data_IF_589486760634
#
_entry.id   IF_589486760634
#
_cell.length_a   1.000
_cell.length_b   1.000
_cell.length_c   1.000
_cell.angle_alpha   90.00
_cell.angle_beta   90.00
_cell.angle_gamma   90.00
#
_symmetry.space_group_name_H-M   'P 1'
#
loop_
_entity.id
_entity.type
_entity.pdbx_description
1 polymer ?
#
# COMPACT_ATOMS: atom_id res chain seq x y z
N UNK A 1 4.58 -17.22 -5.72
CA UNK A 1 3.15 -16.63 -5.76
C UNK A 1 2.29 -16.75 -4.94
N UNK A 2 1.79 -18.22 -4.70
CA UNK A 2 0.78 -18.35 -3.28
C UNK A 2 1.07 -17.07 -2.45
N UNK A 3 2.17 -17.34 -1.49
CA UNK A 3 2.82 -16.31 -0.58
C UNK A 3 2.33 -14.86 -0.71
N UNK A 4 2.22 -14.21 -2.06
CA UNK A 4 2.40 -12.83 -2.15
C UNK A 4 0.27 -12.91 -2.83
N UNK A 5 0.18 -13.44 -3.18
CA UNK A 5 -1.38 -13.67 -3.22
C UNK A 5 -2.06 -13.44 -1.41
N UNK A 6 -1.60 -14.40 -0.95
CA UNK A 6 -2.15 -15.17 0.45
C UNK A 6 -2.07 -13.70 1.63
N UNK A 7 -0.64 -12.90 1.34
CA UNK A 7 -0.03 -11.24 1.99
C UNK A 7 -1.34 -10.29 1.22
N UNK A 8 -1.35 -10.56 -0.24
CA UNK A 8 -2.33 -9.58 -0.60
C UNK A 8 -3.72 -9.06 0.11
N UNK A 9 -4.36 -10.46 0.24
CA UNK A 9 -5.76 -10.63 0.58
C UNK A 9 -5.76 -10.67 2.65
N UNK A 10 -4.06 -10.60 3.28
CA UNK A 10 -4.38 -10.57 4.65
C UNK A 10 -4.87 -9.51 4.80
N UNK A 11 -5.31 -9.58 6.25
CA UNK A 11 -6.02 -8.12 7.13
C UNK A 11 -5.09 -7.50 7.58
N UNK A 12 -3.82 -6.91 6.78
CA UNK A 12 -3.66 -5.46 6.83
C UNK A 12 -3.52 -4.84 5.91
N UNK A 13 -3.24 -6.03 4.41
CA UNK A 13 -3.16 -5.78 3.51
C UNK A 13 -4.90 -5.26 2.78
N UNK A 14 -5.28 -5.88 1.61
CA UNK A 14 -6.81 -6.01 1.01
C UNK A 14 -8.04 -6.18 2.43
N UNK A 15 -7.83 -7.59 2.90
CA UNK A 15 -8.64 -7.42 4.31
C UNK A 15 -9.83 -8.24 3.39
N UNK A 16 -9.55 -9.40 2.40
CA UNK A 16 -10.51 -9.50 1.86
C UNK A 16 -11.70 -10.66 2.66
N UNK A 17 -12.79 -10.79 2.94
CA UNK A 17 -13.42 -11.95 3.35
C UNK A 17 -13.76 -12.74 2.67
N UNK A 18 -13.73 -14.39 3.04
CA UNK A 18 -13.71 -15.36 2.31
C UNK A 18 -12.77 -16.13 0.98
N UNK A 19 -11.91 -14.86 1.29
CA UNK A 19 -10.43 -15.12 0.28
C UNK A 19 -9.40 -15.46 1.44
N UNK A 20 -9.70 -16.17 2.52
CA UNK A 20 -8.67 -16.86 3.84
C UNK A 20 -7.46 -17.62 2.85
N UNK A 21 -6.91 -17.94 3.84
CA UNK A 21 -5.17 -18.35 2.54
C UNK A 21 -5.30 -20.01 2.31
N UNK A 22 -6.09 -21.01 2.32
CA UNK A 22 -6.93 -22.01 1.85
C UNK A 22 -7.20 -22.00 0.73
N UNK A 23 -8.45 -21.03 0.60
CA UNK A 23 -9.31 -20.58 -0.60
C UNK A 23 -8.04 -20.18 -1.46
N UNK A 24 -7.36 -19.44 -0.77
CA UNK A 24 -6.33 -18.84 -2.08
C UNK A 24 -5.57 -19.64 -2.68
N UNK A 25 -4.76 -21.17 -2.08
CA UNK A 25 -4.08 -21.75 -2.16
C UNK A 25 -4.35 -22.66 -3.29
N UNK A 26 -5.90 -23.30 -3.04
CA UNK A 26 -7.26 -23.59 -3.93
C UNK A 26 -7.26 -23.08 -5.34
N UNK A 27 -7.55 -22.12 -5.52
CA UNK A 27 -8.01 -21.00 -6.17
C UNK A 27 -6.40 -20.74 -7.29
N UNK A 28 -5.31 -20.86 -6.91
CA UNK A 28 -3.81 -20.97 -7.20
C UNK A 28 -3.42 -21.89 -8.14
N UNK A 29 -3.68 -23.34 -7.45
CA UNK A 29 -3.77 -24.67 -7.58
C UNK A 29 -4.45 -25.34 -8.57
N UNK A 30 -5.65 -24.54 -8.56
CA UNK A 30 -6.51 -24.51 -10.03
C UNK A 30 -6.18 -23.50 -11.20
N UNK A 31 -5.71 -22.58 -11.41
CA UNK A 31 -5.24 -21.76 -12.01
C UNK A 31 -6.35 -20.68 -12.01
N UNK A 32 -7.52 -20.40 -11.32
CA UNK A 32 -8.43 -19.63 -10.92
C UNK A 32 -7.32 -18.39 -10.79
N UNK A 33 -7.03 -18.20 -9.46
CA UNK A 33 -5.84 -16.87 -9.43
C UNK A 33 -4.67 -17.32 -9.77
N UNK A 34 -4.03 -16.34 -10.47
CA UNK A 34 -2.23 -16.13 -10.84
C UNK A 34 -1.58 -15.08 -9.93
N UNK A 35 -2.51 -13.82 -10.44
CA UNK A 35 -2.13 -12.34 -9.52
C UNK A 35 -3.06 -11.97 -9.51
N UNK A 36 -2.71 -11.16 -8.12
CA UNK A 36 -3.39 -10.35 -7.46
C UNK A 36 -4.66 -9.52 -8.62
N UNK A 37 -4.78 -9.35 -9.71
CA UNK A 37 -5.37 -8.55 -10.38
C UNK A 37 -6.53 -9.64 -11.06
N UNK A 38 -6.41 -10.52 -10.81
CA UNK A 38 -7.43 -12.14 -11.00
C UNK A 38 -8.43 -11.69 -10.07
N UNK A 39 -8.24 -11.70 -8.66
CA UNK A 39 -9.51 -11.01 -7.51
C UNK A 39 -10.18 -10.22 -8.35
N UNK A 40 -9.72 -9.24 -8.75
CA UNK A 40 -10.60 -7.95 -9.20
C UNK A 40 -11.95 -8.47 -9.96
N UNK A 41 -11.45 -9.48 -11.16
CA UNK A 41 -11.81 -9.70 -12.62
C UNK A 41 -12.61 -11.08 -12.05
N UNK A 42 -12.31 -12.16 -10.59
CA UNK A 42 -13.31 -12.71 -10.25
C UNK A 42 -14.55 -13.37 -10.36
N UNK A 43 -15.21 -11.65 -10.10
CA UNK A 43 -17.23 -12.21 -10.79
C UNK A 43 -16.92 -12.12 -12.35
N UNK A 44 -16.59 -10.98 -12.69
CA UNK A 44 -16.61 -10.90 -14.36
C UNK A 44 -16.16 -12.68 -14.61
N UNK A 45 -15.04 -13.03 -14.48
CA UNK A 45 -15.09 -14.75 -14.78
C UNK A 45 -16.20 -15.41 -14.79
N UNK A 46 -17.13 -15.23 -13.32
CA UNK A 46 -17.72 -16.50 -12.85
C UNK A 46 -19.44 -16.10 -13.91
N UNK A 47 -19.00 -15.00 -15.08
CA UNK A 47 -20.48 -15.50 -15.54
C UNK A 47 -21.70 -14.37 -15.29
N UNK A 48 -21.11 -13.10 -14.71
CA UNK A 48 -21.71 -12.26 -14.11
C UNK A 48 -23.23 -12.75 -13.30
N UNK A 49 -23.07 -12.32 -12.05
CA UNK A 49 -24.65 -12.65 -11.42
C UNK A 49 -25.57 -11.64 -11.31
N UNK A 50 -25.41 -11.00 -12.90
CA UNK A 50 -26.99 -10.18 -13.08
C UNK A 50 -28.24 -11.95 -13.08
N UNK A 51 -29.40 -11.51 -13.00
CA UNK A 51 -30.57 -11.66 -13.08
C UNK A 51 -30.99 -11.54 -14.55
N UNK A 52 -30.44 -12.50 -15.29
CA UNK A 52 -30.86 -13.00 -16.51
C UNK A 52 -32.15 -13.65 -16.39
N UNK A 53 -33.40 -12.91 -16.77
CA UNK A 53 -34.30 -13.37 -17.19
C UNK A 53 -34.75 -14.10 -18.36
N UNK A 54 -33.26 -14.28 -18.89
CA UNK A 54 -33.02 -14.40 -20.61
C UNK A 54 -32.45 -15.87 -20.35
N UNK A 55 -34.33 -16.45 -21.16
CA UNK A 55 -34.31 -17.99 -20.80
C UNK A 55 -33.46 -18.97 -21.64
N UNK A 56 -32.74 -17.99 -23.04
CA UNK A 56 -31.83 -17.96 -24.23
C UNK A 56 -30.03 -17.32 -23.69
N UNK A 57 -30.13 -17.13 -22.54
CA UNK A 57 -28.59 -16.77 -22.25
C UNK A 57 -27.38 -17.92 -22.20
N UNK A 58 -27.00 -17.88 -23.33
CA UNK A 58 -25.57 -18.97 -23.37
C UNK A 58 -25.16 -19.06 -22.62
N UNK A 59 -24.83 -20.45 -21.96
CA UNK A 59 -23.82 -20.91 -20.93
C UNK A 59 -23.13 -20.08 -21.54
N UNK A 60 -21.95 -19.61 -20.84
CA UNK A 60 -20.95 -19.55 -20.97
C UNK A 60 -19.54 -20.67 -20.75
N UNK A 61 -19.71 -21.52 -21.83
CA UNK A 61 -18.65 -23.08 -21.22
C UNK A 61 -17.42 -22.66 -20.63
N UNK A 62 -17.24 -21.21 -20.63
CA UNK A 62 -15.38 -20.92 -20.24
C UNK A 62 -15.95 -19.83 -18.53
N UNK A 63 -16.92 -19.77 -17.87
CA UNK A 63 -17.44 -19.34 -17.38
C UNK A 63 -16.85 -20.64 -15.63
N UNK A 64 -16.18 -19.36 -14.66
CA UNK A 64 -15.80 -20.16 -13.69
C UNK A 64 -17.01 -21.06 -12.94
N UNK A 65 -18.22 -20.51 -13.00
CA UNK A 65 -18.99 -21.43 -11.99
C UNK A 65 -19.13 -21.54 -10.72
N UNK A 66 -18.60 -20.62 -9.71
CA UNK A 66 -17.99 -20.84 -8.52
C UNK A 66 -18.94 -21.95 -7.40
N UNK A 67 -20.43 -21.39 -7.93
CA UNK A 67 -21.48 -21.73 -7.16
C UNK A 67 -21.77 -23.33 -7.85
N UNK A 68 -20.96 -23.70 -8.32
CA UNK A 68 -21.25 -25.06 -8.47
C UNK A 68 -20.07 -26.14 -8.25
N UNK A 69 -19.26 -25.53 -7.55
CA UNK A 69 -17.68 -25.96 -7.07
C UNK A 69 -18.09 -26.70 -5.10
N UNK A 70 -17.33 -27.47 -4.86
CA UNK A 70 -17.50 -28.13 -3.93
C UNK A 70 -17.25 -27.35 -3.07
N UNK A 71 -18.37 -27.55 -1.54
CA UNK A 71 -17.73 -26.06 -0.25
C UNK A 71 -18.59 -24.81 -0.60
N UNK A 72 -18.66 -24.49 -1.95
CA UNK A 72 -19.45 -22.99 -2.40
C UNK A 72 -20.80 -23.50 -2.92
N UNK A 73 -21.75 -22.04 -2.48
CA UNK A 73 -22.83 -22.17 -3.01
C UNK A 73 -23.26 -20.81 -3.33
N UNK A 74 -24.40 -20.40 -3.84
CA UNK A 74 -24.42 -18.97 -3.94
C UNK A 74 -24.18 -18.03 -3.07
N UNK A 75 -24.93 -18.48 -1.77
CA UNK A 75 -24.74 -17.40 -0.97
C UNK A 75 -23.67 -16.80 -0.82
N UNK A 76 -22.30 -18.12 -0.07
CA UNK A 76 -21.19 -17.79 -0.32
C UNK A 76 -20.18 -17.04 -1.28
N UNK A 77 -20.18 -17.20 -2.62
CA UNK A 77 -20.21 -16.70 -3.82
C UNK A 77 -20.88 -15.26 -3.76
N UNK A 78 -21.94 -14.79 -3.49
CA UNK A 78 -22.59 -13.67 -3.35
C UNK A 78 -21.55 -12.71 -2.24
N UNK A 79 -21.32 -13.18 -1.56
CA UNK A 79 -20.46 -12.70 -0.09
C UNK A 79 -19.55 -12.57 -0.54
N UNK A 80 -18.41 -13.37 -0.95
CA UNK A 80 -17.00 -13.26 -1.72
C UNK A 80 -17.15 -12.02 -2.38
N UNK A 81 -18.09 -11.99 -3.52
CA UNK A 81 -17.86 -10.86 -4.54
C UNK A 81 -18.48 -9.18 -3.98
N UNK A 82 -18.96 -9.30 -3.17
CA UNK A 82 -19.46 -8.04 -2.25
C UNK A 82 -18.67 -7.43 -1.54
N UNK A 83 -17.48 -9.08 -0.64
CA UNK A 83 -16.38 -8.41 0.05
C UNK A 83 -15.21 -7.89 -0.99
N UNK A 84 -14.75 -8.58 -1.90
CA UNK A 84 -13.93 -7.84 -3.55
C UNK A 84 -14.90 -6.62 -3.62
N UNK A 85 -15.63 -6.02 -4.19
CA UNK A 85 -16.44 -5.02 -4.44
C UNK A 85 -16.27 -4.02 -3.64
N UNK A 86 -16.11 -4.11 -2.54
CA UNK A 86 -16.19 -3.53 -1.15
C UNK A 86 -14.32 -2.71 -0.77
N UNK A 87 -13.58 -3.93 -1.46
CA UNK A 87 -12.27 -3.35 -1.17
C UNK A 87 -11.63 -2.55 -2.82
N UNK A 88 -12.52 -2.35 -3.43
CA UNK A 88 -12.09 -1.41 -4.57
C UNK A 88 -11.83 0.06 -4.54
N UNK A 89 -11.87 -0.03 -3.10
CA UNK A 89 -11.27 1.59 -2.94
C UNK A 89 -10.27 1.04 -1.10
N UNK A 90 -9.11 1.60 -1.74
CA UNK A 90 -8.07 1.35 -0.65
C UNK A 90 -7.12 2.53 0.09
N UNK A 91 -6.75 2.51 0.99
CA UNK A 91 -5.80 3.60 1.86
C UNK A 91 -4.28 2.90 0.84
N UNK A 92 -3.78 4.13 1.11
CA UNK A 92 -2.52 4.19 0.50
C UNK A 92 -1.50 3.38 0.97
N UNK A 93 -1.16 3.68 2.50
CA UNK A 93 -0.54 2.88 2.90
C UNK A 93 -1.08 1.21 3.41
N UNK A 94 -2.47 0.96 3.01
CA UNK A 94 -2.69 -0.69 3.01
C UNK A 94 -2.27 -0.90 1.56
N UNK A 95 -2.37 -0.42 0.53
CA UNK A 95 -1.63 -0.41 -0.55
C UNK A 95 -0.44 -0.85 -0.93
N UNK A 96 0.50 -0.22 -0.63
CA UNK A 96 1.93 -0.24 -0.76
C UNK A 96 2.24 -1.08 0.20
N UNK A 97 1.67 -1.49 1.51
CA UNK A 97 1.97 -3.12 2.31
C UNK A 97 1.92 -4.50 1.51
N UNK A 98 -0.01 -4.18 0.66
CA UNK A 98 -0.29 -5.26 -0.11
C UNK A 98 1.04 -5.95 -1.09
N UNK A 99 1.63 -5.00 -1.73
CA UNK A 99 2.42 -4.94 -2.89
C UNK A 99 3.31 -5.99 -2.53
N UNK A 100 4.22 -6.52 -1.55
CA UNK A 100 4.65 -7.11 -1.10
C UNK A 100 6.33 -7.09 -1.17
N UNK A 101 6.30 -5.49 -1.48
CA UNK A 101 7.83 -5.51 -1.18
C UNK A 101 8.83 -5.79 0.17
N UNK A 102 9.82 -6.28 -0.47
CA UNK A 102 10.98 -6.25 0.51
C UNK A 102 10.99 -5.69 1.27
N UNK A 103 11.58 -5.78 2.97
CA UNK A 103 11.59 -4.94 3.86
C UNK A 103 10.14 -3.71 4.00
N UNK A 104 9.51 -3.77 3.67
CA UNK A 104 8.09 -2.92 3.77
C UNK A 104 7.32 -3.70 4.32
N UNK A 105 7.04 -3.35 5.59
CA UNK A 105 6.01 -3.45 6.83
C UNK A 105 5.02 -2.72 6.63
N UNK A 106 4.00 -3.00 7.35
CA UNK A 106 2.88 -1.83 7.62
C UNK A 106 3.05 -0.54 8.45
N UNK A 107 4.26 -0.61 8.90
CA UNK A 107 5.15 0.83 9.53
C UNK A 107 5.39 1.24 8.63
N UNK A 108 6.17 0.92 7.80
CA UNK A 108 6.99 1.52 6.98
C UNK A 108 6.30 1.61 5.76
N UNK A 109 5.23 1.26 5.01
CA UNK A 109 4.44 1.20 4.18
C UNK A 109 3.40 2.68 4.69
N UNK A 110 2.89 3.33 5.98
CA UNK A 110 2.73 4.05 6.28
C UNK A 110 3.50 5.70 6.05
N UNK A 111 4.49 5.10 6.83
CA UNK A 111 5.57 5.98 6.50
C UNK A 111 5.68 6.75 4.95
N UNK A 112 5.88 5.58 4.04
CA UNK A 112 6.15 6.30 2.98
C UNK A 112 4.87 7.14 2.60
N UNK A 113 3.50 6.18 2.57
CA UNK A 113 2.11 6.73 2.06
C UNK A 113 2.24 8.06 2.68
N UNK A 114 2.44 8.59 4.08
CA UNK A 114 2.55 10.01 4.68
C UNK A 114 3.50 10.73 3.95
N UNK A 115 4.83 10.90 3.38
CA UNK A 115 5.46 11.40 2.96
C UNK A 115 5.40 11.50 1.44
N UNK A 116 5.09 10.98 0.77
CA UNK A 116 4.49 10.79 -0.51
C UNK A 116 3.11 11.36 -0.60
N UNK A 117 2.40 10.97 -0.05
CA UNK A 117 1.12 11.79 -0.16
C UNK A 117 -0.05 10.84 -1.27
N UNK A 118 0.49 10.62 -2.30
CA UNK A 118 0.01 9.63 -3.53
C UNK A 118 0.64 8.78 -3.97
N UNK A 119 -0.27 7.95 -4.24
CA UNK A 119 0.91 6.46 -4.81
C UNK A 119 1.64 6.78 -6.46
N UNK A 120 1.03 7.87 -6.94
CA UNK A 120 1.56 8.55 -8.61
C UNK A 120 2.44 9.07 -8.12
N UNK A 121 3.20 9.55 -7.40
CA UNK A 121 4.32 10.72 -6.64
C UNK A 121 5.16 9.38 -6.33
N UNK A 122 4.82 8.64 -5.49
CA UNK A 122 5.74 7.14 -5.17
C UNK A 122 5.99 6.18 -6.22
N UNK A 123 5.22 6.22 -7.01
CA UNK A 123 5.42 5.25 -8.58
C UNK A 123 6.38 5.98 -9.17
N UNK A 124 6.17 7.31 -9.80
CA UNK A 124 7.01 7.90 -10.40
C UNK A 124 8.66 8.03 -10.06
N UNK A 125 8.38 8.37 -8.91
CA UNK A 125 9.75 8.56 -7.89
C UNK A 125 10.89 7.28 -8.23
N UNK A 126 10.06 6.10 -7.69
CA UNK A 126 10.23 5.04 -7.74
C UNK A 126 11.23 4.62 -9.11
N UNK A 127 9.91 4.60 -10.15
CA UNK A 127 10.58 4.36 -11.71
C UNK A 127 11.96 4.84 -12.27
N UNK A 128 11.82 6.25 -11.99
CA UNK A 128 13.07 7.31 -11.88
C UNK A 128 14.62 7.16 -11.06
N UNK A 129 14.25 6.07 -9.97
CA UNK A 129 15.08 5.48 -9.32
C UNK A 129 16.03 6.80 -8.65
N UNK A 130 14.37 7.87 -8.58
CA UNK A 130 15.36 9.08 -7.70
C UNK A 130 14.38 8.31 -5.83
N UNK A 131 15.04 8.42 -4.90
CA UNK A 131 15.90 7.78 -3.87
C UNK A 131 15.54 9.16 -2.59
N UNK A 132 15.56 10.10 -3.83
CA UNK A 132 16.06 11.46 -2.57
C UNK A 132 14.92 11.51 -1.29
N UNK A 133 13.86 11.80 -1.89
CA UNK A 133 12.53 11.72 -0.84
C UNK A 133 12.29 10.62 0.10
N UNK A 134 12.50 9.44 -0.70
CA UNK A 134 12.48 8.62 0.49
C UNK A 134 13.72 7.92 1.46
N UNK A 135 14.96 8.13 0.94
CA UNK A 135 16.04 8.34 1.88
C UNK A 135 16.09 9.66 3.15
N UNK A 136 15.13 10.71 2.76
CA UNK A 136 15.16 11.40 3.63
C UNK A 136 13.83 11.17 5.18
N UNK A 137 13.24 9.73 4.57
CA UNK A 137 11.94 9.61 5.74
C UNK A 137 13.02 8.73 6.82
N UNK A 138 12.89 9.29 7.99
CA UNK A 138 13.38 8.42 9.29
C UNK A 138 12.89 6.94 9.68
N UNK A 139 13.80 6.04 9.71
CA UNK A 139 13.45 4.83 9.50
C UNK A 139 13.87 3.99 8.21
N UNK A 140 14.19 4.80 7.18
CA UNK A 140 14.34 4.02 5.51
C UNK A 140 15.62 4.45 5.49
N UNK A 141 16.75 2.96 5.53
CA UNK A 141 18.21 3.26 4.60
C UNK A 141 18.22 3.07 3.38
N UNK A 142 19.41 3.06 2.54
CA UNK A 142 20.06 2.57 1.62
C UNK A 142 19.52 0.80 1.05
N UNK A 143 19.84 0.33 2.37
CA UNK A 143 19.10 -1.17 1.53
C UNK A 143 17.79 -1.20 1.74
N UNK A 144 16.61 -0.87 2.31
CA UNK A 144 15.05 -0.43 2.03
C UNK A 144 15.09 0.10 0.73
N UNK A 145 15.77 1.36 1.06
CA UNK A 145 15.56 2.12 -0.65
C UNK A 145 15.88 1.21 -1.74
N UNK A 146 17.04 0.73 -2.17
CA UNK A 146 17.15 -0.36 -2.99
C UNK A 146 16.33 -1.49 -3.09
N UNK A 147 15.99 -1.82 -2.47
CA UNK A 147 14.72 -2.73 -2.67
C UNK A 147 13.75 -2.36 -2.62
N UNK A 148 13.39 -1.37 -2.66
CA UNK A 148 11.94 -0.65 -3.46
C UNK A 148 11.88 -0.23 -4.68
N UNK A 149 13.06 0.24 -4.86
CA UNK A 149 13.63 0.91 -6.57
C UNK A 149 13.53 -0.98 -7.25
N UNK A 150 14.15 -1.66 -6.86
CA UNK A 150 14.13 -2.77 -7.72
C UNK A 150 12.81 -3.56 -7.74
N UNK A 151 11.84 -3.46 -6.87
CA UNK A 151 10.69 -3.73 -7.11
C UNK A 151 10.02 -3.03 -8.32
N UNK A 152 10.16 -1.98 -8.48
CA UNK A 152 9.15 -0.94 -9.40
C UNK A 152 10.46 -1.12 -10.57
N UNK A 153 11.72 -1.82 -10.57
CA UNK A 153 12.47 -1.83 -12.21
C UNK A 153 11.98 -3.03 -13.08
N UNK A 154 11.27 -4.41 -11.94
CA UNK A 154 10.90 -5.33 -12.74
C UNK A 154 9.39 -4.98 -13.29
N UNK A 155 9.45 -4.96 -14.49
CA UNK A 155 8.61 -4.77 -15.54
C UNK A 155 7.05 -5.59 -15.12
N UNK A 156 7.31 -7.04 -14.50
CA UNK A 156 6.31 -7.84 -14.57
C UNK A 156 5.55 -7.21 -12.97
N UNK A 157 6.34 -6.86 -11.88
CA UNK A 157 5.99 -5.74 -11.13
C UNK A 157 4.83 -4.49 -11.50
N UNK A 158 5.35 -3.44 -12.40
CA UNK A 158 5.02 -2.71 -13.26
C UNK A 158 3.39 -2.93 -13.58
N UNK A 159 3.51 -4.08 -14.31
CA UNK A 159 2.84 -4.32 -15.30
C UNK A 159 1.35 -4.54 -14.40
N UNK A 160 1.74 -5.15 -13.45
CA UNK A 160 0.91 -6.41 -12.40
C UNK A 160 0.44 -4.75 -11.12
N UNK A 161 0.84 -3.96 -11.04
CA UNK A 161 0.57 -2.74 -10.61
C UNK A 161 -0.30 -1.79 -11.31
N UNK A 162 0.51 -1.90 -12.52
CA UNK A 162 -0.67 -0.81 -13.17
C UNK A 162 -2.60 -1.58 -13.59
N UNK A 163 -2.01 -3.30 -13.75
CA UNK A 163 -3.69 -3.48 -14.00
C UNK A 163 -4.25 -3.44 -12.91
N UNK A 164 -3.94 -3.73 -11.73
CA UNK A 164 -4.80 -3.29 -10.21
C UNK A 164 -5.13 -1.98 -10.37
N UNK A 165 -4.44 -0.99 -10.55
CA UNK A 165 -4.96 0.75 -10.98
C UNK A 165 -5.92 1.04 -11.65
N UNK A 166 -6.53 -0.15 -12.83
CA UNK A 166 -7.57 -0.33 -13.81
C UNK A 166 -8.75 -0.68 -12.80
N UNK A 167 -8.56 -1.25 -11.66
CA UNK A 167 -9.85 -2.02 -11.30
C UNK A 167 -10.07 -1.73 -10.07
N UNK A 168 -9.29 -0.53 -9.25
CA UNK A 168 -9.18 -0.13 -8.03
C UNK A 168 -8.71 1.00 -8.38
N UNK A 169 -9.15 2.27 -6.40
CA UNK A 169 -8.68 3.27 -6.75
C UNK A 169 -8.25 3.34 -5.14
N UNK A 170 -6.90 3.56 -5.29
CA UNK A 170 -5.87 3.74 -4.10
C UNK A 170 -6.00 5.89 -4.02
N UNK A 171 -6.74 5.19 -2.44
CA UNK A 171 -7.05 6.57 -1.73
C UNK A 171 -5.30 7.90 -1.56
N UNK A 172 -5.62 8.93 -1.91
CA UNK A 172 -4.54 9.52 -1.54
C UNK A 172 -4.34 9.72 0.75
N UNK A 173 -3.06 9.71 0.77
CA UNK A 173 -2.55 9.76 2.35
C UNK A 173 -3.38 11.37 2.84
N UNK A 174 -4.44 10.92 3.71
CA UNK A 174 -5.10 12.62 4.21
C UNK A 174 -4.25 12.38 5.88
N UNK A 175 -3.13 12.95 6.38
CA UNK A 175 -2.88 13.09 7.47
C UNK A 175 -4.00 14.01 8.35
N UNK A 176 -4.66 13.22 8.88
CA UNK A 176 -6.31 14.22 9.84
C UNK A 176 -5.18 14.60 11.07
N UNK A 177 -4.34 15.32 11.17
CA UNK A 177 -3.14 15.69 12.48
C UNK A 177 -3.59 16.68 12.17
N UNK A 178 -3.75 17.63 13.11
CA UNK A 178 -4.64 18.95 13.59
C UNK A 178 -3.87 19.88 12.31
N UNK A 179 -4.61 20.53 11.34
CA UNK A 179 -4.28 21.23 10.29
C UNK A 179 -3.70 23.15 11.04
N UNK A 180 -4.36 23.27 12.12
CA UNK A 180 -4.15 24.21 12.62
C UNK A 180 -2.31 24.44 13.55
N UNK A 181 -1.69 23.89 13.23
CA UNK A 181 -0.39 24.24 13.46
C UNK A 181 0.62 24.45 12.68
N UNK A 182 1.57 25.12 12.82
CA UNK A 182 2.46 26.03 11.69
C UNK A 182 3.11 25.09 11.39
N UNK A 183 3.33 24.01 11.79
CA UNK A 183 3.90 22.36 11.69
C UNK A 183 3.20 21.73 10.75
N UNK A 184 2.15 22.10 10.65
CA UNK A 184 1.25 20.84 10.05
C UNK A 184 1.78 21.07 8.07
N UNK A 185 2.00 19.63 7.68
CA UNK A 185 2.77 19.37 6.60
C UNK A 185 4.34 19.19 6.41
N UNK A 186 4.56 19.95 7.24
CA UNK A 186 5.91 20.38 7.21
C UNK A 186 6.85 19.43 7.22
N UNK A 187 8.31 19.19 6.88
CA UNK A 187 8.71 18.27 7.46
C UNK A 187 10.41 18.85 7.79
N UNK A 188 10.34 18.14 9.14
CA UNK A 188 11.45 18.52 10.47
C UNK A 188 12.21 17.70 10.38
N UNK A 189 13.33 18.31 10.79
CA UNK A 189 14.50 16.90 11.08
C UNK A 189 15.35 17.72 12.45
N UNK A 190 15.34 16.55 12.87
CA UNK A 190 15.85 16.68 14.65
C UNK A 190 17.36 16.67 14.82
N UNK A 191 18.34 17.69 15.02
CA UNK A 191 20.30 17.30 15.25
C UNK A 191 20.39 17.72 16.89
N UNK A 192 21.58 16.80 16.96
CA UNK A 192 22.21 17.00 18.63
C UNK A 192 21.28 16.53 19.79
N UNK A 193 21.63 16.94 20.74
CA UNK A 193 21.07 16.61 21.83
C UNK A 193 19.76 17.83 22.28
N UNK A 194 18.64 17.11 22.54
CA UNK A 194 17.56 17.70 22.91
C UNK A 194 17.25 18.07 24.39
N UNK A 195 17.05 19.33 25.00
CA UNK A 195 17.28 19.40 26.56
C UNK A 195 16.26 19.50 27.17
N UNK A 196 15.12 19.31 26.56
CA UNK A 196 13.80 19.41 27.37
C UNK A 196 13.15 18.31 27.14
N UNK A 197 13.30 17.03 26.60
CA UNK A 197 12.95 16.04 26.03
C UNK A 197 13.78 15.39 25.17
N UNK A 198 13.26 13.58 25.20
CA UNK A 198 13.94 13.10 24.29
C UNK A 198 13.66 13.09 22.91
N UNK A 199 14.88 12.82 22.07
CA UNK A 199 14.19 12.41 20.79
C UNK A 199 12.84 11.75 20.27
N UNK A 200 12.64 10.97 20.93
CA UNK A 200 11.45 9.85 21.00
C UNK A 200 10.33 10.93 20.99
N UNK A 201 10.56 11.31 22.46
CA UNK A 201 8.91 12.63 22.63
C UNK A 201 9.24 13.93 21.57
N UNK A 202 9.95 14.33 20.79
CA UNK A 202 10.54 15.25 20.45
C UNK A 202 9.72 15.10 19.01
N UNK A 203 9.91 13.81 18.12
CA UNK A 203 9.46 13.40 17.25
C UNK A 203 7.72 12.99 17.31
N UNK A 204 7.23 12.15 18.22
CA UNK A 204 5.87 12.15 18.57
C UNK A 204 4.97 13.39 18.86
N UNK A 205 5.61 14.58 19.36
CA UNK A 205 5.37 16.01 19.59
C UNK A 205 5.33 16.01 18.01
N UNK A 206 6.10 16.68 17.17
CA UNK A 206 6.00 16.98 16.15
C UNK A 206 5.36 16.54 14.97
N UNK A 207 5.35 14.93 15.20
CA UNK A 207 3.93 14.42 14.48
C UNK A 207 2.50 14.45 14.94
N UNK A 208 2.31 14.55 16.49
CA UNK A 208 0.83 15.07 16.57
C UNK A 208 0.13 16.24 15.80
N UNK A 209 1.46 17.54 15.96
CA UNK A 209 1.41 18.68 15.37
C UNK A 209 0.99 18.48 13.73
N UNK A 210 0.95 17.65 13.31
CA UNK A 210 1.19 17.24 11.74
C UNK A 210 2.35 16.90 11.29
N UNK A 211 3.19 17.57 11.57
CA UNK A 211 5.05 17.60 10.84
C UNK A 211 5.40 15.86 10.42
N UNK A 212 6.28 16.48 9.23
CA UNK A 212 6.53 14.81 8.78
C UNK A 212 7.90 15.23 9.45
N UNK A 213 8.55 14.05 10.33
CA UNK A 213 10.10 13.58 10.62
C UNK A 213 10.82 12.99 9.80
N UNK A 214 11.80 14.01 9.69
CA UNK A 214 13.02 13.67 8.10
C UNK A 214 14.28 13.09 9.09
N UNK A 215 14.81 12.13 8.64
CA UNK A 215 16.25 11.18 9.44
C UNK A 215 17.53 12.30 8.46
N UNK A 216 17.43 12.75 7.69
CA UNK A 216 18.29 13.88 7.24
C UNK A 216 17.84 15.51 6.57
N UNK A 217 18.68 15.95 6.81
CA UNK A 217 18.49 17.35 6.25
C UNK A 217 18.12 17.27 4.02
N UNK A 218 17.15 17.33 3.64
CA UNK A 218 17.32 17.34 2.06
C UNK A 218 16.42 18.77 1.71
N UNK A 219 16.36 18.63 0.66
CA UNK A 219 15.83 19.99 -0.70
C UNK A 219 14.15 20.24 0.19
N UNK A 220 14.14 18.72 0.84
CA UNK A 220 12.33 19.13 1.09
C UNK A 220 12.58 19.12 2.79
N UNK A 221 13.35 19.65 3.24
CA UNK A 221 13.19 20.12 4.51
C UNK A 221 12.81 21.32 5.21
N UNK A 222 11.96 21.41 6.06
CA UNK A 222 11.27 22.62 6.05
C UNK A 222 11.77 23.67 7.21
N UNK A 223 12.13 22.68 8.19
CA UNK A 223 12.95 22.75 9.59
C UNK A 223 13.81 22.00 10.08
N UNK A 224 15.12 22.45 10.48
CA UNK A 224 16.14 22.09 11.39
C UNK A 224 15.85 22.09 12.94
N UNK A 225 15.58 21.53 13.61
CA UNK A 225 15.61 21.80 15.06
C UNK A 225 16.98 21.13 15.57
N UNK A 226 17.75 22.43 16.15
CA UNK A 226 19.28 21.66 16.47
C UNK A 226 19.01 22.02 18.35
N UNK A 227 19.47 20.44 18.92
CA UNK A 227 19.97 20.74 20.17
C UNK A 227 21.29 21.33 20.26
N UNK A 228 21.69 20.63 21.43
CA UNK A 228 23.00 20.51 22.05
C UNK A 228 24.07 20.02 21.39
N UNK A 229 24.91 20.09 21.01
CA UNK A 229 26.49 18.76 20.31
C UNK A 229 25.43 18.59 18.52
N UNK A 230 24.78 20.00 18.49
CA UNK A 230 24.28 19.84 16.72
C UNK A 230 25.61 19.19 15.67
N UNK A 231 26.08 17.95 15.37
CA UNK A 231 26.59 17.56 14.32
C UNK A 231 26.47 18.04 12.67
N UNK A 232 27.06 16.75 12.02
CA UNK A 232 27.00 17.65 10.30
C UNK A 232 25.85 17.90 9.66
N UNK A 233 24.28 17.35 10.49
CA UNK A 233 22.92 17.99 9.91
C UNK A 233 23.20 19.34 10.16
N UNK A 234 23.50 19.97 10.98
CA UNK A 234 23.73 21.58 10.94
C UNK A 234 24.19 22.37 10.38
N UNK A 235 25.47 21.75 9.87
CA UNK A 235 26.07 22.34 8.42
C UNK A 235 25.17 22.23 7.08
N UNK A 236 24.52 21.41 7.23
CA UNK A 236 23.81 20.94 5.76
C UNK A 236 22.46 21.90 5.63
N UNK A 237 21.53 22.44 6.39
CA UNK A 237 20.71 23.40 6.86
C UNK A 237 21.14 25.01 6.58
#
# INVERSE_FOLDING_TARGET
AIERLKHFVSREAFDIDGLGGKIVEQFYNEGILRDPTDIFTLEERNGGSGPTEDLFAVIDDKALHLERRDGWGKKSVENLFRAIRAKRRIELPRFIYALGIRQVGAATARLIARNYGSFRKFMTDMRNQDTERLLSIDGIGEAMAKDVVEFFKEEHNVSTVNRLLEEITVEDFVDNTNYNSPLSGKTVVFTGTLERMTRAEAKAKAQSLGAKVAGSVSAHTDYVIEGADAGSKAKKA
#
